data_IF_051875174850
#
_entry.id   IF_051875174850
#
_cell.length_a   1.000
_cell.length_b   1.000
_cell.length_c   1.000
_cell.angle_alpha   90.00
_cell.angle_beta   90.00
_cell.angle_gamma   90.00
#
_symmetry.space_group_name_H-M   'P 1'
#
loop_
_entity.id
_entity.type
_entity.pdbx_description
1 polymer ?
#
# COMPACT_ATOMS: atom_id res chain seq x y z
N UNK A 1 0.84 37.60 11.04
CA UNK A 1 -0.31 37.68 11.41
C UNK A 1 -0.83 36.43 10.72
N UNK A 2 -2.32 36.00 11.34
CA UNK A 2 -2.50 34.80 10.81
C UNK A 2 -2.83 34.51 9.41
N UNK A 3 -2.87 32.93 8.95
CA UNK A 3 -3.07 32.24 8.26
C UNK A 3 -3.88 30.49 8.97
N UNK A 4 -5.48 30.89 9.23
CA UNK A 4 -5.84 29.26 9.77
C UNK A 4 -5.90 28.55 8.63
N UNK A 5 -5.36 27.46 8.57
CA UNK A 5 -6.19 26.41 7.67
C UNK A 5 -6.36 25.43 8.87
N UNK A 6 -8.11 25.04 8.85
CA UNK A 6 -8.63 23.88 9.84
C UNK A 6 -8.81 22.79 9.17
N UNK A 7 -7.99 21.43 9.82
CA UNK A 7 -8.01 20.18 8.86
C UNK A 7 -9.25 19.41 9.94
N UNK A 8 -10.47 19.06 8.30
CA UNK A 8 -11.92 18.27 9.20
C UNK A 8 -11.24 17.05 9.34
N UNK A 9 -11.22 16.66 10.71
CA UNK A 9 -11.15 15.51 11.19
C UNK A 9 -12.60 14.12 11.20
N UNK A 10 -12.78 13.37 10.45
CA UNK A 10 -13.66 12.51 10.20
C UNK A 10 -13.60 11.05 10.33
N UNK A 11 -13.04 10.53 10.87
CA UNK A 11 -13.48 8.39 11.67
C UNK A 11 -14.03 7.83 10.23
N UNK A 12 -13.29 6.14 10.78
CA UNK A 12 -14.04 5.25 11.02
C UNK A 12 -13.85 4.54 9.80
N UNK A 13 -13.49 3.16 10.09
CA UNK A 13 -12.95 2.12 9.10
C UNK A 13 -14.06 1.41 9.43
N UNK A 14 -14.93 0.99 8.96
CA UNK A 14 -16.35 0.51 9.36
C UNK A 14 -16.55 -1.15 8.17
N UNK A 15 -16.22 -1.86 8.83
CA UNK A 15 -15.75 -3.23 8.58
C UNK A 15 -17.55 -3.55 8.15
N UNK A 16 -17.94 -4.17 6.85
CA UNK A 16 -18.93 -5.32 6.21
C UNK A 16 -18.98 -6.12 5.17
N UNK A 17 -19.32 -7.04 5.35
CA UNK A 17 -19.57 -8.32 4.31
C UNK A 17 -20.77 -7.97 3.90
N UNK A 18 -20.97 -7.45 2.90
CA UNK A 18 -22.15 -7.77 1.22
C UNK A 18 -22.26 -9.17 0.66
N UNK A 19 -23.44 -9.40 0.39
CA UNK A 19 -23.37 -10.62 -0.29
C UNK A 19 -23.88 -10.26 -1.51
N UNK A 20 -23.72 -10.81 -2.76
CA UNK A 20 -24.05 -10.61 -4.11
C UNK A 20 -25.68 -10.78 -4.09
N UNK A 21 -26.42 -9.89 -4.98
CA UNK A 21 -27.13 -9.61 -5.56
C UNK A 21 -27.14 -9.25 -7.06
N UNK A 22 -27.35 -9.99 -7.78
CA UNK A 22 -27.57 -9.78 -9.67
C UNK A 22 -29.16 -9.19 -9.73
N UNK A 23 -29.44 -8.27 -10.64
CA UNK A 23 -30.46 -8.00 -10.76
C UNK A 23 -30.71 -6.90 -12.12
N UNK A 24 -30.66 -7.07 -13.36
CA UNK A 24 -30.49 -6.66 -14.71
C UNK A 24 -32.23 -5.55 -14.86
N UNK A 25 -31.23 -4.02 -15.18
CA UNK A 25 -32.34 -3.90 -16.52
C UNK A 25 -31.65 -2.03 -16.15
N UNK A 26 -31.17 -1.39 -17.45
CA UNK A 26 -31.44 -0.51 -18.03
C UNK A 26 -32.06 -0.26 -19.02
N UNK A 27 -33.13 0.54 -19.51
CA UNK A 27 -33.42 0.81 -21.07
C UNK A 27 -33.04 2.78 -20.97
N UNK A 28 -32.72 3.28 -22.05
CA UNK A 28 -33.90 2.98 -22.98
C UNK A 28 -33.71 3.98 -24.45
N UNK A 29 -33.82 4.11 -25.42
CA UNK A 29 -34.16 5.10 -26.45
C UNK A 29 -33.22 6.28 -26.89
N UNK A 30 -32.21 6.29 -27.62
CA UNK A 30 -33.03 6.67 -29.17
C UNK A 30 -31.89 7.19 -30.06
N UNK A 31 -31.35 7.29 -31.20
CA UNK A 31 -32.31 7.35 -32.43
C UNK A 31 -30.95 7.23 -33.24
N UNK A 32 -31.20 7.07 -34.96
CA UNK A 32 -31.51 5.99 -35.78
C UNK A 32 -31.37 6.67 -37.30
N UNK A 33 -31.43 4.78 -37.90
CA UNK A 33 -30.85 5.18 -39.43
C UNK A 33 -31.33 3.67 -40.17
N UNK A 34 -31.73 3.88 -41.24
CA UNK A 34 -32.35 2.61 -41.91
C UNK A 34 -31.58 1.93 -43.19
N UNK A 35 -31.29 1.12 -43.25
CA UNK A 35 -31.30 0.54 -44.78
C UNK A 35 -31.57 -1.40 -44.61
N UNK A 36 -32.37 -1.87 -45.44
CA UNK A 36 -32.71 -2.81 -45.68
C UNK A 36 -32.13 -4.24 -46.20
N UNK A 37 -31.20 -5.41 -45.80
CA UNK A 37 -31.07 -6.34 -46.44
C UNK A 37 -30.85 -7.72 -45.61
N UNK A 38 -31.61 -8.73 -45.66
CA UNK A 38 -31.02 -9.96 -44.36
C UNK A 38 -29.88 -10.27 -44.21
N UNK A 39 -29.05 -10.34 -43.55
CA UNK A 39 -28.34 -11.41 -42.63
C UNK A 39 -28.83 -11.54 -41.06
N UNK A 40 -28.85 -13.11 -40.71
CA UNK A 40 -28.57 -12.70 -38.93
C UNK A 40 -27.56 -12.04 -38.90
N UNK A 41 -27.36 -10.71 -38.17
CA UNK A 41 -26.22 -10.08 -37.47
C UNK A 41 -25.36 -11.01 -36.49
N UNK A 42 -24.02 -11.32 -36.94
CA UNK A 42 -23.45 -11.39 -36.04
C UNK A 42 -23.17 -10.39 -34.64
N UNK A 43 -23.54 -10.38 -33.69
CA UNK A 43 -23.71 -9.37 -32.64
C UNK A 43 -22.65 -9.96 -32.12
N UNK A 44 -21.08 -9.66 -32.35
CA UNK A 44 -20.13 -9.64 -30.87
C UNK A 44 -20.62 -9.55 -29.80
N UNK A 45 -20.93 -10.24 -29.19
CA UNK A 45 -21.07 -10.61 -27.52
C UNK A 45 -19.48 -10.35 -27.33
N UNK A 46 -19.33 -8.98 -26.81
CA UNK A 46 -17.90 -9.02 -26.01
C UNK A 46 -18.26 -9.72 -24.38
N UNK A 47 -18.04 -10.73 -24.95
CA UNK A 47 -18.25 -12.21 -23.77
C UNK A 47 -16.47 -10.99 -23.02
N UNK A 48 -16.03 -10.63 -22.16
CA UNK A 48 -15.60 -10.29 -21.04
C UNK A 48 -14.95 -11.71 -20.74
N UNK A 49 -14.73 -12.75 -21.20
CA UNK A 49 -14.32 -13.86 -20.95
C UNK A 49 -12.91 -13.43 -19.93
N UNK A 50 -13.03 -13.43 -18.63
CA UNK A 50 -12.17 -13.62 -17.58
C UNK A 50 -11.62 -15.01 -17.58
N UNK A 51 -11.20 -15.60 -18.44
CA UNK A 51 -10.88 -17.05 -18.42
C UNK A 51 -10.37 -17.50 -17.26
N UNK A 52 -10.35 -17.73 -15.73
CA UNK A 52 -10.10 -18.38 -15.13
C UNK A 52 -9.30 -19.46 -14.68
N UNK A 53 -8.12 -19.52 -15.37
CA UNK A 53 -7.35 -20.36 -15.71
C UNK A 53 -6.74 -20.69 -14.60
N UNK A 54 -6.93 -22.39 -14.41
CA UNK A 54 -7.01 -22.62 -12.94
C UNK A 54 -5.10 -22.69 -12.17
N UNK A 55 -4.32 -21.95 -12.26
CA UNK A 55 -2.77 -22.01 -12.03
C UNK A 55 -2.94 -20.48 -11.23
N UNK A 56 -3.15 -19.97 -10.30
CA UNK A 56 -3.39 -18.91 -9.26
C UNK A 56 -1.90 -18.94 -8.90
N UNK A 57 -0.79 -18.93 -9.59
CA UNK A 57 0.60 -17.82 -8.86
C UNK A 57 0.43 -16.44 -8.51
N UNK A 58 -0.30 -16.79 -6.94
CA UNK A 58 -0.32 -15.07 -6.44
C UNK A 58 1.45 -14.21 -6.78
N UNK A 59 1.53 -13.70 -7.42
CA UNK A 59 2.50 -12.66 -7.69
C UNK A 59 2.53 -11.67 -6.33
N UNK A 60 3.46 -12.14 -5.46
CA UNK A 60 3.31 -11.50 -4.24
C UNK A 60 4.53 -9.67 -4.27
N UNK A 61 3.90 -9.22 -4.87
CA UNK A 61 4.40 -8.01 -5.30
C UNK A 61 5.64 -7.81 -4.06
N UNK A 62 6.69 -7.24 -4.14
CA UNK A 62 7.46 -7.29 -3.02
C UNK A 62 7.33 -5.72 -2.85
N UNK A 63 7.29 -5.60 -1.40
CA UNK A 63 7.36 -4.16 -0.43
C UNK A 63 8.66 -3.33 -1.17
N UNK A 64 8.48 -2.27 -1.19
CA UNK A 64 9.49 -1.53 -1.57
C UNK A 64 10.31 -1.00 0.04
N UNK A 65 12.05 -1.00 -0.26
CA UNK A 65 12.86 -0.36 0.94
C UNK A 65 12.06 0.91 1.14
N UNK A 66 11.90 1.14 2.39
CA UNK A 66 11.67 2.99 2.70
C UNK A 66 12.83 3.48 2.30
N UNK A 67 13.99 3.44 1.54
CA UNK A 67 15.18 4.03 0.97
C UNK A 67 14.78 4.24 -0.70
N UNK A 68 14.11 3.07 -1.17
CA UNK A 68 13.71 3.13 -2.51
C UNK A 68 12.49 4.13 -2.54
N UNK A 69 11.13 4.22 -1.45
CA UNK A 69 10.54 5.70 -1.90
C UNK A 69 11.05 6.87 -1.62
N UNK A 70 11.94 6.65 -0.44
CA UNK A 70 12.31 8.02 -0.04
C UNK A 70 13.47 8.53 -2.02
N UNK A 71 13.79 7.62 -2.43
CA UNK A 71 15.30 7.68 -3.19
C UNK A 71 13.86 8.47 -4.52
N UNK A 72 12.69 7.80 -4.92
CA UNK A 72 11.79 7.57 -5.91
C UNK A 72 10.63 8.65 -6.15
N UNK A 73 10.07 8.39 -5.09
CA UNK A 73 8.82 9.54 -4.63
C UNK A 73 9.30 11.40 -4.24
N UNK A 74 10.23 11.11 -3.47
CA UNK A 74 10.78 12.60 -3.10
C UNK A 74 12.05 12.68 -3.70
N UNK A 75 13.23 12.36 -3.07
CA UNK A 75 14.10 13.03 -3.73
C UNK A 75 14.53 13.07 -5.25
N UNK A 76 13.96 12.27 -6.24
CA UNK A 76 14.06 12.76 -7.53
C UNK A 76 13.29 13.59 -7.63
N UNK A 77 12.16 13.48 -7.56
CA UNK A 77 10.70 14.45 -8.15
C UNK A 77 11.05 15.99 -7.68
N UNK A 78 11.56 16.04 -6.47
CA UNK A 78 11.95 17.45 -5.83
C UNK A 78 13.59 17.79 -6.21
N UNK A 79 14.32 17.32 -7.06
CA UNK A 79 15.39 17.59 -7.38
C UNK A 79 16.30 17.45 -6.16
N UNK A 80 16.29 16.63 -5.80
CA UNK A 80 17.09 16.99 -4.64
C UNK A 80 18.46 15.96 -4.22
N UNK A 81 19.52 16.28 -4.63
CA UNK A 81 20.67 14.83 -4.20
C UNK A 81 20.67 14.71 -2.72
N UNK A 82 20.97 13.56 -2.84
CA UNK A 82 21.84 12.72 -1.48
C UNK A 82 22.70 13.58 -0.71
N UNK A 83 23.60 14.31 -1.46
CA UNK A 83 24.10 15.39 -0.47
C UNK A 83 23.53 16.76 0.29
N UNK A 84 22.93 16.97 -0.86
CA UNK A 84 21.71 18.19 -0.08
C UNK A 84 21.01 17.65 1.06
N UNK A 85 20.40 16.69 0.98
CA UNK A 85 19.31 16.01 2.16
C UNK A 85 20.53 15.69 3.34
N UNK A 86 22.00 14.52 3.09
CA UNK A 86 22.33 14.93 4.05
C UNK A 86 22.51 16.42 4.78
N UNK A 87 23.06 16.86 4.21
CA UNK A 87 23.10 18.52 4.74
C UNK A 87 22.75 19.09 5.52
N UNK A 88 21.64 19.09 5.14
CA UNK A 88 19.84 20.04 4.87
C UNK A 88 19.80 19.49 6.53
N UNK A 89 19.76 17.96 6.72
CA UNK A 89 19.36 17.37 7.53
C UNK A 89 20.07 16.93 8.61
N UNK A 90 21.39 17.32 8.63
CA UNK A 90 22.45 17.44 9.60
C UNK A 90 23.06 15.45 9.66
N UNK A 91 23.07 14.84 8.85
CA UNK A 91 23.58 13.45 8.72
C UNK A 91 24.60 13.38 7.67
N UNK A 92 25.22 11.83 7.63
CA UNK A 92 26.26 12.01 6.75
C UNK A 92 25.86 11.50 5.45
N UNK A 93 26.34 11.99 4.09
CA UNK A 93 25.77 11.38 2.96
C UNK A 93 26.02 10.10 2.79
N UNK A 94 27.02 9.49 3.29
CA UNK A 94 27.09 7.94 3.55
C UNK A 94 26.10 7.02 3.92
N UNK A 95 25.28 7.69 4.86
CA UNK A 95 23.95 7.18 5.67
C UNK A 95 23.36 7.60 4.75
N UNK A 96 22.35 8.35 4.13
CA UNK A 96 21.91 8.99 3.22
C UNK A 96 21.74 7.48 1.94
N UNK A 97 23.10 7.44 1.46
CA UNK A 97 23.29 7.01 0.48
C UNK A 97 23.16 5.34 0.34
N UNK A 98 23.65 5.01 2.18
CA UNK A 98 23.51 3.43 1.94
C UNK A 98 21.78 3.11 2.31
N UNK A 99 20.99 4.35 2.99
CA UNK A 99 19.66 4.26 2.72
C UNK A 99 18.62 4.01 1.72
N UNK A 100 19.42 4.92 1.20
CA UNK A 100 18.57 4.83 -0.53
C UNK A 100 19.28 3.54 -1.97
N UNK A 101 19.69 2.82 -1.11
CA UNK A 101 20.26 1.34 -1.74
C UNK A 101 19.60 0.31 -0.91
N UNK A 102 18.91 0.16 0.12
CA UNK A 102 18.43 -1.05 0.78
C UNK A 102 19.52 -1.45 1.89
N UNK A 103 20.29 -0.60 2.11
CA UNK A 103 21.82 -1.51 2.50
C UNK A 103 21.62 -0.37 4.80
N UNK A 104 20.81 -0.29 4.24
CA UNK A 104 20.01 0.32 6.22
C UNK A 104 18.74 0.92 5.65
N UNK A 105 18.55 0.14 6.75
CA UNK A 105 16.85 1.12 7.22
C UNK A 105 16.36 2.18 8.30
N UNK A 106 15.34 2.84 8.12
CA UNK A 106 15.02 4.11 8.70
C UNK A 106 14.87 4.10 10.35
N UNK A 107 15.81 4.90 11.34
CA UNK A 107 15.83 4.60 12.29
C UNK A 107 14.68 5.86 12.88
N UNK A 108 14.50 6.01 14.02
CA UNK A 108 13.56 7.29 15.03
C UNK A 108 13.99 8.33 14.48
N UNK A 109 15.43 8.51 14.53
CA UNK A 109 16.25 9.70 14.47
C UNK A 109 16.11 10.46 13.13
N UNK A 110 16.00 9.03 12.18
CA UNK A 110 15.85 9.77 10.99
C UNK A 110 14.78 10.10 9.86
N UNK A 111 13.33 9.31 11.12
CA UNK A 111 12.26 9.30 10.81
C UNK A 111 11.90 10.94 10.83
N UNK A 112 12.51 11.46 12.39
CA UNK A 112 12.20 12.76 13.04
C UNK A 112 12.81 13.82 11.83
N UNK A 113 14.21 13.23 11.36
CA UNK A 113 14.45 14.29 10.19
C UNK A 113 14.40 14.39 9.41
N UNK A 114 13.67 13.35 8.32
CA UNK A 114 12.98 13.52 7.48
C UNK A 114 11.35 13.90 7.22
N UNK A 115 10.77 13.98 8.67
CA UNK A 115 9.90 14.27 8.80
C UNK A 115 9.28 16.26 9.17
N UNK A 116 10.55 16.33 9.96
CA UNK A 116 10.94 17.89 9.93
C UNK A 116 11.78 17.95 8.37
N UNK A 117 12.14 17.66 7.47
CA UNK A 117 12.18 18.56 6.53
C UNK A 117 11.41 18.59 5.29
N UNK A 118 10.53 17.02 4.97
CA UNK A 118 9.50 17.06 4.09
C UNK A 118 8.68 16.86 4.33
N UNK A 119 8.05 17.73 5.58
CA UNK A 119 6.40 18.07 6.28
C UNK A 119 5.48 16.65 6.45
N UNK A 120 5.83 15.54 6.15
CA UNK A 120 5.20 14.25 6.64
C UNK A 120 5.59 13.97 7.76
N UNK A 121 4.72 12.55 8.62
CA UNK A 121 5.17 12.35 10.26
C UNK A 121 6.16 11.21 10.50
N UNK A 122 6.67 11.58 11.19
CA UNK A 122 7.93 10.26 11.43
C UNK A 122 7.44 9.11 11.48
N UNK A 123 6.08 8.62 11.86
CA UNK A 123 5.59 7.46 11.76
C UNK A 123 5.16 6.89 10.58
N UNK A 124 5.03 7.74 9.09
CA UNK A 124 4.83 7.45 7.77
C UNK A 124 6.30 6.87 7.51
N UNK A 125 7.64 7.42 7.94
CA UNK A 125 8.88 6.67 7.43
C UNK A 125 8.92 5.60 8.54
N UNK A 126 8.73 5.39 9.35
CA UNK A 126 8.71 4.17 10.82
C UNK A 126 7.18 3.12 10.23
N UNK A 127 6.61 3.19 9.09
CA UNK A 127 5.42 2.61 8.94
C UNK A 127 5.90 1.78 7.48
N UNK A 128 6.86 2.76 7.11
CA UNK A 128 7.37 2.01 5.71
C UNK A 128 8.29 1.27 6.23
N UNK A 129 8.90 1.34 6.84
CA UNK A 129 10.09 0.53 7.75
C UNK A 129 9.40 -0.97 8.26
N UNK A 130 8.98 -0.63 8.95
CA UNK A 130 7.66 -2.17 9.25
C UNK A 130 6.85 -3.30 8.73
N UNK A 131 6.08 -2.13 7.36
CA UNK A 131 6.07 -2.77 6.71
C UNK A 131 7.08 -4.11 5.74
N UNK A 132 7.97 -3.15 5.90
CA UNK A 132 9.35 -3.81 4.60
C UNK A 132 9.78 -5.08 5.60
N UNK A 133 10.11 -4.90 6.72
CA UNK A 133 10.82 -5.58 8.08
C UNK A 133 9.77 -7.29 7.74
N UNK A 134 8.51 -6.69 8.26
CA UNK A 134 7.42 -7.74 8.48
C UNK A 134 7.40 -8.69 7.52
N UNK A 135 7.46 -7.96 6.04
CA UNK A 135 6.90 -8.90 4.86
C UNK A 135 8.51 -9.17 4.86
N UNK A 136 9.48 -8.95 4.81
CA UNK A 136 11.18 -9.93 4.60
C UNK A 136 10.91 -10.76 5.85
N UNK A 137 10.55 -10.73 7.00
CA UNK A 137 10.25 -11.67 7.95
C UNK A 137 9.71 -12.83 7.52
N UNK A 138 8.42 -12.25 7.18
CA UNK A 138 7.15 -13.52 6.50
C UNK A 138 8.02 -14.58 5.75
N UNK A 139 8.85 -14.13 5.01
CA UNK A 139 9.69 -14.84 4.01
C UNK A 139 10.62 -15.86 4.83
N UNK A 140 10.82 -15.72 5.77
CA UNK A 140 12.29 -16.96 6.04
C UNK A 140 11.55 -17.07 7.57
N UNK A 141 11.01 -16.64 8.47
CA UNK A 141 10.33 -17.30 9.60
C UNK A 141 9.39 -18.46 9.90
N UNK A 142 9.52 -19.40 9.88
CA UNK A 142 8.62 -20.14 10.42
C UNK A 142 7.93 -20.31 11.61
N UNK A 143 6.82 -20.12 11.86
CA UNK A 143 5.63 -19.26 13.23
C UNK A 143 4.47 -21.28 13.33
N UNK A 144 5.24 -21.61 12.68
CA UNK A 144 3.98 -23.32 12.53
C UNK A 144 3.69 -23.79 13.77
N UNK A 145 4.85 -24.09 14.58
CA UNK A 145 4.98 -24.78 15.71
C UNK A 145 5.03 -24.26 17.05
N UNK A 146 4.80 -22.43 17.16
CA UNK A 146 4.01 -21.75 17.95
C UNK A 146 2.71 -21.87 18.09
N UNK A 147 3.01 -22.28 19.66
CA UNK A 147 1.18 -22.71 20.23
C UNK A 147 0.96 -21.37 20.83
N UNK A 148 -0.42 -20.32 20.57
CA UNK A 148 -0.83 -19.16 21.35
C UNK A 148 -1.43 -19.96 22.47
N UNK A 149 -0.11 -18.35 23.28
CA UNK A 149 -0.50 -18.98 25.46
C UNK A 149 -1.77 -17.63 25.42
N UNK A 150 -2.08 -19.04 26.37
CA UNK A 150 -3.84 -19.48 27.34
C UNK A 150 -3.91 -18.90 28.55
N UNK A 151 -4.18 -18.29 28.70
CA UNK A 151 -4.70 -17.49 30.18
C UNK A 151 -5.46 -18.32 30.95
N UNK A 152 -6.55 -19.81 30.37
CA UNK A 152 -7.49 -19.92 31.50
C UNK A 152 -7.35 -21.28 31.86
N UNK A 153 -6.08 -21.68 32.08
CA UNK A 153 -5.90 -23.15 32.76
C UNK A 153 -5.04 -23.02 34.11
N UNK A 154 -4.84 -21.57 34.64
CA UNK A 154 -3.96 -21.30 35.85
C UNK A 154 -5.25 -21.64 37.35
N UNK A 155 -6.20 -21.16 36.90
CA UNK A 155 -7.17 -20.68 38.06
C UNK A 155 -7.92 -22.06 38.38
N UNK A 156 -7.87 -23.37 38.16
CA UNK A 156 -8.40 -24.36 38.46
C UNK A 156 -7.57 -25.47 38.95
N UNK A 157 -6.28 -24.77 39.47
CA UNK A 157 -5.22 -25.85 40.00
C UNK A 157 -5.13 -25.51 41.75
N UNK A 158 -5.96 -24.72 41.79
CA UNK A 158 -5.99 -24.31 43.37
C UNK A 158 -7.19 -24.25 44.12
N UNK A 159 -7.69 -25.75 44.15
CA UNK A 159 -9.27 -25.50 44.78
C UNK A 159 -9.30 -26.73 45.52
#
# INVERSE_FOLDING_TARGET
MSRTFGFHQQTGWSGSRVTLRATTQFASTRSGASYSSGHPKELLTLTLSTTTDAHTHVDVVPVPHPGEVLLLEFLKPCGITQYRLANDIGTTRSQVSKITRGALGISADMALRLSAYFGNSAEFWLGLQEEYDLWKARQTTDVSAIVPWNHKEEADSHS
#
